data_IF_934134456620
#
_entry.id   IF_934134456620
#
_cell.length_a   1.000
_cell.length_b   1.000
_cell.length_c   1.000
_cell.angle_alpha   90.00
_cell.angle_beta   90.00
_cell.angle_gamma   90.00
#
_symmetry.space_group_name_H-M   'P 1'
#
loop_
_entity.id
_entity.type
_entity.pdbx_description
1 polymer ?
#
# COMPACT_ATOMS: atom_id res chain seq x y z
N UNK A 1 -26.90 0.02 3.31
CA UNK A 1 -26.96 -1.24 2.93
C UNK A 1 -25.35 -1.20 2.61
N UNK A 2 -24.26 -1.14 3.80
CA UNK A 2 -23.19 -1.11 3.58
C UNK A 2 -22.35 -2.20 3.39
N UNK A 3 -22.89 -3.37 3.88
CA UNK A 3 -22.41 -4.84 4.04
C UNK A 3 -21.70 -5.59 2.05
N UNK A 4 -22.99 -5.07 1.45
CA UNK A 4 -22.22 -5.77 -0.22
C UNK A 4 -21.06 -5.53 -0.46
N UNK A 5 -21.27 -3.90 -0.36
CA UNK A 5 -19.95 -3.33 -0.71
C UNK A 5 -18.38 -3.36 0.07
N UNK A 6 -18.60 -3.72 1.17
CA UNK A 6 -17.47 -4.16 1.88
C UNK A 6 -16.84 -5.58 1.92
N UNK A 7 -18.04 -6.61 1.14
CA UNK A 7 -17.92 -7.58 1.13
C UNK A 7 -16.94 -7.86 -0.67
N UNK A 8 -17.23 -7.04 -1.30
CA UNK A 8 -16.69 -6.80 -2.79
C UNK A 8 -15.56 -5.83 -2.55
N UNK A 9 -15.37 -4.83 -1.93
CA UNK A 9 -13.78 -4.42 -1.14
C UNK A 9 -12.83 -5.66 -0.98
N UNK A 10 -13.72 -6.46 -0.40
CA UNK A 10 -12.69 -7.54 0.45
C UNK A 10 -11.99 -8.57 -1.23
N UNK A 11 -13.61 -8.89 -1.80
CA UNK A 11 -12.76 -9.77 -2.97
C UNK A 11 -11.72 -8.73 -3.94
N UNK A 12 -11.92 -8.11 -3.94
CA UNK A 12 -10.91 -7.28 -4.76
C UNK A 12 -9.46 -7.20 -3.99
N UNK A 13 -9.20 -6.83 -2.91
CA UNK A 13 -8.12 -6.98 -2.49
C UNK A 13 -7.12 -8.33 -1.60
N UNK A 14 -8.24 -9.85 -2.10
CA UNK A 14 -7.26 -10.25 -2.69
C UNK A 14 -6.32 -10.87 -3.30
N UNK A 15 -4.95 -10.79 -2.65
CA UNK A 15 -3.97 -11.04 -3.62
C UNK A 15 -3.06 -12.17 -3.52
N UNK A 16 -2.53 -13.01 -4.26
CA UNK A 16 -2.12 -14.22 -4.24
C UNK A 16 -0.49 -14.30 -3.00
N UNK A 17 -0.44 -15.25 -2.14
CA UNK A 17 1.21 -15.13 -1.10
C UNK A 17 1.65 -15.03 -1.84
N UNK A 18 3.15 -14.40 -1.94
CA UNK A 18 4.46 -14.33 -2.49
C UNK A 18 5.15 -15.49 -2.24
N UNK A 19 5.09 -15.83 -4.12
CA UNK A 19 5.75 -17.39 -4.28
C UNK A 19 7.34 -17.35 -4.09
N UNK A 20 7.71 -16.44 -3.31
CA UNK A 20 9.02 -16.76 -2.86
C UNK A 20 9.58 -16.13 -1.78
N UNK A 21 10.26 -17.20 -1.19
CA UNK A 21 11.34 -16.76 0.64
C UNK A 21 12.36 -15.16 0.97
N UNK A 22 11.91 -14.91 -0.81
CA UNK A 22 12.90 -13.67 -0.75
C UNK A 22 12.36 -12.40 -0.23
N UNK A 23 13.01 -11.70 0.10
CA UNK A 23 12.53 -9.69 0.89
C UNK A 23 11.85 -9.21 -0.56
N UNK A 24 10.94 -8.99 -0.17
CA UNK A 24 9.97 -7.87 -1.09
C UNK A 24 11.17 -7.00 -1.82
N UNK A 25 11.02 -6.84 -3.51
CA UNK A 25 11.60 -5.92 -4.13
C UNK A 25 11.94 -4.22 -3.84
N UNK A 26 13.25 -3.90 -3.38
CA UNK A 26 13.11 -2.10 -2.82
C UNK A 26 12.57 -1.17 -3.94
N UNK A 27 11.83 -0.73 -3.69
CA UNK A 27 10.84 0.14 -4.43
C UNK A 27 11.08 1.69 -3.40
N UNK A 28 11.58 2.67 -4.28
CA UNK A 28 11.75 4.15 -4.39
C UNK A 28 10.90 5.37 -4.83
N UNK A 29 10.26 5.89 -3.72
CA UNK A 29 9.18 6.81 -4.43
C UNK A 29 9.42 8.14 -3.99
N UNK A 30 9.73 8.93 -4.77
CA UNK A 30 9.72 10.60 -4.31
C UNK A 30 8.66 10.97 -4.22
N UNK A 31 8.48 11.89 -2.79
CA UNK A 31 7.12 12.43 -2.84
C UNK A 31 7.34 13.74 -3.20
N UNK A 32 5.87 14.67 -3.35
CA UNK A 32 6.48 16.53 -3.51
C UNK A 32 7.04 17.64 -2.52
N UNK A 33 7.73 18.02 -3.07
CA UNK A 33 8.37 18.56 -1.99
C UNK A 33 8.54 19.81 -0.87
N UNK A 34 7.23 20.09 -1.48
CA UNK A 34 5.99 20.77 0.09
C UNK A 34 5.63 20.33 0.87
N UNK A 35 5.45 18.52 0.82
CA UNK A 35 5.05 17.54 1.52
C UNK A 35 5.71 17.73 2.98
N UNK A 36 5.46 18.42 4.28
CA UNK A 36 5.75 18.16 5.31
C UNK A 36 5.21 16.76 6.37
N UNK A 37 6.05 16.93 7.34
CA UNK A 37 6.28 15.65 8.14
C UNK A 37 4.97 14.38 8.45
N UNK A 38 3.49 15.47 7.94
CA UNK A 38 2.24 15.26 8.50
C UNK A 38 1.63 14.86 7.02
N UNK A 39 2.17 15.07 6.27
CA UNK A 39 1.47 14.89 4.66
C UNK A 39 1.88 13.73 4.63
N UNK A 40 3.07 12.93 4.68
CA UNK A 40 4.21 11.94 4.40
C UNK A 40 3.47 10.83 5.19
N UNK A 41 2.82 11.30 6.76
CA UNK A 41 2.40 10.44 7.33
C UNK A 41 1.34 10.09 6.89
N UNK A 42 0.49 11.16 6.71
CA UNK A 42 -1.15 10.44 6.01
C UNK A 42 -0.79 9.66 4.93
N UNK A 43 -0.29 10.11 3.61
CA UNK A 43 0.31 9.18 2.37
C UNK A 43 0.79 7.80 3.40
N UNK A 44 1.78 7.46 4.00
CA UNK A 44 1.59 6.03 4.51
C UNK A 44 -0.05 4.94 4.90
N UNK A 45 -0.61 6.01 5.61
CA UNK A 45 -1.98 5.80 5.80
C UNK A 45 -2.98 5.24 4.60
N UNK A 46 -2.54 5.56 3.23
CA UNK A 46 -3.09 5.73 2.08
C UNK A 46 -3.40 4.03 1.24
N UNK A 47 -4.67 3.90 1.22
CA UNK A 47 -4.73 2.27 0.47
C UNK A 47 -3.48 2.18 -0.88
N UNK A 48 -2.83 3.54 -1.36
CA UNK A 48 -2.21 3.27 -2.69
C UNK A 48 -0.75 2.55 -1.41
N UNK A 49 -0.30 3.20 -0.74
CA UNK A 49 0.92 2.81 0.13
C UNK A 49 0.73 1.49 0.83
N UNK A 50 -0.80 0.89 1.31
CA UNK A 50 -0.97 -0.29 1.78
C UNK A 50 -0.60 -1.52 0.61
N UNK A 51 -1.57 -0.89 -0.68
CA UNK A 51 -0.84 -2.21 -1.53
C UNK A 51 -0.10 -2.43 -2.13
N UNK A 52 0.68 -1.50 -2.12
CA UNK A 52 2.58 -1.19 -2.59
C UNK A 52 3.23 -1.97 -1.48
N UNK A 53 2.98 -1.89 -0.25
CA UNK A 53 3.69 -1.81 0.94
C UNK A 53 3.58 -3.79 0.86
N UNK A 54 2.66 -4.12 0.28
CA UNK A 54 2.13 -6.15 0.09
C UNK A 54 3.00 -6.57 -0.65
N UNK A 55 3.29 -5.71 -1.55
CA UNK A 55 4.56 -6.48 -2.80
C UNK A 55 6.46 -5.70 -2.70
N UNK A 56 5.97 -4.42 -2.04
CA UNK A 56 7.64 -4.03 -1.91
C UNK A 56 8.07 -3.45 -0.45
N UNK A 57 9.12 -3.16 -0.26
CA UNK A 57 9.82 -2.63 0.66
C UNK A 57 10.03 -0.72 0.37
N UNK A 58 9.12 -0.49 1.03
CA UNK A 58 8.95 1.12 0.44
C UNK A 58 10.12 2.11 1.01
N UNK A 59 11.01 2.60 0.29
CA UNK A 59 11.40 3.83 0.51
C UNK A 59 11.11 5.55 -0.29
N UNK A 60 10.64 6.06 0.84
CA UNK A 60 9.74 7.61 0.56
C UNK A 60 11.30 8.74 0.96
#
# INVERSE_FOLDING_TARGET
MFQPLLDAYIESSQIEEKASKSPPPPLKIAVANWWGDKEVKEFKKNILYFILSQRYTITL
#
